data_IF_106593466127
#
_entry.id   IF_106593466127
#
_cell.length_a   1.000
_cell.length_b   1.000
_cell.length_c   1.000
_cell.angle_alpha   90.00
_cell.angle_beta   90.00
_cell.angle_gamma   90.00
#
_symmetry.space_group_name_H-M   'P 1'
#
loop_
_entity.id
_entity.type
_entity.pdbx_description
1 polymer ?
#
# COMPACT_ATOMS: atom_id res chain seq x y z
N UNK A 1 9.03 33.02 -12.73
CA UNK A 1 10.52 31.88 -12.69
C UNK A 1 10.48 31.43 -11.56
N UNK A 2 9.06 30.51 -11.35
CA UNK A 2 8.73 30.25 -9.72
C UNK A 2 8.44 28.30 -9.48
N UNK A 3 8.17 28.51 -10.99
CA UNK A 3 7.39 26.88 -10.91
C UNK A 3 8.06 25.60 -11.04
N UNK A 4 9.86 25.81 -11.50
CA UNK A 4 10.86 24.98 -11.59
C UNK A 4 10.92 23.82 -10.18
N UNK A 5 11.24 24.63 -9.45
CA UNK A 5 11.31 24.37 -7.65
C UNK A 5 10.29 23.41 -6.89
N UNK A 6 8.93 23.83 -7.37
CA UNK A 6 8.09 23.44 -6.41
C UNK A 6 7.85 21.70 -6.85
N UNK A 7 7.67 21.75 -8.10
CA UNK A 7 8.25 20.51 -9.30
C UNK A 7 8.99 19.57 -8.59
N UNK A 8 10.56 19.69 -8.57
CA UNK A 8 11.56 19.22 -8.22
C UNK A 8 11.17 18.54 -6.75
N UNK A 9 10.94 19.61 -6.04
CA UNK A 9 10.69 19.44 -4.40
C UNK A 9 10.01 18.33 -4.06
N UNK A 10 8.21 18.14 -5.16
CA UNK A 10 7.41 17.54 -4.42
C UNK A 10 7.88 15.91 -5.29
N UNK A 11 8.92 15.66 -5.52
CA UNK A 11 9.20 13.91 -6.36
C UNK A 11 10.07 13.70 -5.35
N UNK A 12 10.86 14.67 -4.85
CA UNK A 12 11.53 14.29 -3.72
C UNK A 12 10.84 13.39 -2.83
N UNK A 13 10.28 14.46 -1.98
CA UNK A 13 9.09 13.48 -0.86
C UNK A 13 8.61 12.55 -1.40
N UNK A 14 7.70 12.41 -2.54
CA UNK A 14 7.16 11.71 -3.43
C UNK A 14 7.84 9.92 -2.89
N UNK A 15 9.31 10.00 -3.65
CA UNK A 15 10.07 9.20 -3.22
C UNK A 15 10.45 8.72 -1.85
N UNK A 16 10.52 9.96 -1.07
CA UNK A 16 10.35 9.50 0.27
C UNK A 16 9.39 8.77 1.13
N UNK A 17 8.39 9.05 0.32
CA UNK A 17 7.22 8.58 0.78
C UNK A 17 7.19 6.82 -0.02
N UNK A 18 7.36 7.26 -0.84
CA UNK A 18 7.27 5.61 -1.68
C UNK A 18 8.04 4.53 -0.95
N UNK A 19 9.61 5.43 -0.86
CA UNK A 19 10.39 4.14 -0.53
C UNK A 19 10.47 3.99 0.85
N UNK A 20 9.42 4.32 1.44
CA UNK A 20 8.73 4.08 3.35
C UNK A 20 8.09 3.39 2.89
N UNK A 21 7.27 3.39 2.09
CA UNK A 21 5.83 2.44 1.52
C UNK A 21 6.55 1.10 1.44
N UNK A 22 7.91 1.09 0.16
CA UNK A 22 8.63 0.13 0.01
C UNK A 22 8.99 -1.34 1.16
N UNK A 23 9.34 -0.61 1.73
CA UNK A 23 10.28 -0.82 3.11
C UNK A 23 9.45 -1.38 3.87
N UNK A 24 7.96 -0.50 4.50
CA UNK A 24 6.85 -1.68 5.08
C UNK A 24 6.78 -3.08 4.42
N UNK A 25 5.92 -2.89 3.47
CA UNK A 25 5.60 -3.53 2.82
C UNK A 25 6.84 -4.99 2.61
N UNK A 26 7.46 -4.45 2.31
CA UNK A 26 8.47 -5.94 2.61
C UNK A 26 8.94 -6.43 4.06
N UNK A 27 8.78 -6.09 5.22
CA UNK A 27 9.02 -6.53 6.55
C UNK A 27 8.36 -7.94 6.01
N UNK A 28 9.42 -8.49 6.64
CA UNK A 28 9.58 -10.18 6.73
C UNK A 28 7.99 -10.83 6.99
N UNK A 29 7.76 -10.31 8.51
CA UNK A 29 6.41 -10.64 9.25
C UNK A 29 5.10 -10.55 8.53
N UNK A 30 5.18 -9.94 7.43
CA UNK A 30 3.94 -9.87 6.51
C UNK A 30 3.53 -11.64 5.77
N UNK A 31 4.97 -12.25 5.17
CA UNK A 31 5.25 -13.29 4.68
C UNK A 31 4.98 -14.75 5.64
N UNK A 32 6.12 -14.31 6.79
CA UNK A 32 6.11 -15.63 7.67
C UNK A 32 4.88 -15.35 8.87
N UNK A 33 4.72 -14.63 9.36
CA UNK A 33 3.66 -14.76 10.62
C UNK A 33 2.09 -14.44 10.05
N UNK A 34 2.06 -13.58 9.07
CA UNK A 34 0.44 -13.38 8.96
C UNK A 34 0.42 -13.96 7.28
N UNK A 35 0.98 -14.84 6.96
CA UNK A 35 1.00 -16.00 5.84
C UNK A 35 0.85 -15.40 4.42
N UNK A 36 1.05 -14.13 4.50
CA UNK A 36 1.10 -13.16 2.84
C UNK A 36 2.15 -14.41 1.68
N UNK A 37 1.45 -14.89 0.59
CA UNK A 37 2.23 -15.28 -0.16
C UNK A 37 3.37 -14.40 -0.66
N UNK A 38 4.70 -14.83 -0.56
CA UNK A 38 6.24 -14.18 -0.76
C UNK A 38 6.34 -14.68 -2.07
N UNK A 39 5.21 -13.98 -3.35
CA UNK A 39 5.46 -13.79 -4.50
C UNK A 39 5.54 -12.31 -5.05
N UNK A 40 5.47 -12.38 -6.50
CA UNK A 40 5.44 -10.72 -7.42
C UNK A 40 4.15 -10.65 -7.04
N UNK A 41 3.17 -11.31 -7.34
CA UNK A 41 1.61 -10.87 -7.24
C UNK A 41 1.45 -10.66 -5.29
N UNK A 42 2.16 -11.66 -4.36
CA UNK A 42 1.75 -10.73 -2.68
C UNK A 42 2.34 -9.94 -2.41
N UNK A 43 3.58 -9.24 -2.91
CA UNK A 43 4.41 -8.70 -2.74
C UNK A 43 3.87 -7.55 -3.15
N UNK A 44 3.17 -7.31 -4.85
CA UNK A 44 2.37 -6.24 -5.16
C UNK A 44 1.07 -5.77 -4.14
N UNK A 45 0.38 -7.48 -3.58
CA UNK A 45 -0.85 -6.76 -3.13
C UNK A 45 -0.34 -6.06 -1.61
N UNK A 46 0.23 -6.17 -0.66
CA UNK A 46 1.04 -5.60 0.26
C UNK A 46 1.28 -4.27 -0.22
N UNK A 47 2.03 -3.74 -1.46
CA UNK A 47 2.28 -2.39 -1.57
C UNK A 47 1.28 -1.95 -1.98
N UNK A 48 0.18 -1.93 -2.40
CA UNK A 48 -1.62 -2.16 -2.69
C UNK A 48 -2.30 -1.82 -1.49
N UNK A 49 -1.90 -2.06 -0.43
CA UNK A 49 -2.77 -2.29 0.98
C UNK A 49 -2.11 -0.90 1.85
N UNK A 50 -0.95 -0.84 1.93
CA UNK A 50 -0.02 0.02 2.35
C UNK A 50 -0.56 1.78 1.69
N UNK A 51 -0.33 1.59 -0.03
CA UNK A 51 -0.42 3.01 -0.72
C UNK A 51 -1.87 3.05 -0.80
N UNK A 52 -3.08 2.45 -0.43
CA UNK A 52 -4.29 2.56 -0.27
C UNK A 52 -4.43 3.56 1.17
N UNK A 53 -3.97 3.02 2.17
CA UNK A 53 -4.27 3.58 3.12
C UNK A 53 -3.42 5.10 3.27
N UNK A 54 -1.92 5.26 2.44
CA UNK A 54 -1.71 6.60 2.05
C UNK A 54 -2.15 7.81 1.19
N UNK A 55 -2.96 7.24 -0.03
CA UNK A 55 -3.82 7.94 -0.36
C UNK A 55 -5.03 8.16 0.07
N UNK A 56 -5.63 7.27 1.44
CA UNK A 56 -7.14 7.59 1.71
C UNK A 56 -6.63 8.87 2.95
N UNK A 57 -5.35 8.72 3.41
CA UNK A 57 -4.82 9.83 4.08
C UNK A 57 -4.73 11.13 3.95
N UNK A 58 -4.25 11.15 2.28
CA UNK A 58 -3.65 12.52 1.86
C UNK A 58 -5.08 13.33 1.16
N UNK A 59 -5.91 12.16 0.71
CA UNK A 59 -7.12 12.94 0.76
C UNK A 59 -7.90 13.70 1.25
N UNK A 60 -8.04 13.54 2.60
CA UNK A 60 -7.70 14.41 3.57
C UNK A 60 -7.79 15.73 3.59
N UNK A 61 -6.55 16.39 2.77
CA UNK A 61 -5.73 17.16 2.61
C UNK A 61 -6.26 17.99 1.36
N UNK A 62 -5.47 19.29 1.11
CA UNK A 62 -5.82 20.23 0.16
C UNK A 62 -5.08 20.20 -1.49
N UNK A 63 -4.99 20.82 -2.09
CA UNK A 63 -4.46 20.57 -3.62
C UNK A 63 -3.00 20.19 -3.27
N UNK A 64 -2.37 20.46 -2.45
CA UNK A 64 -0.38 20.26 -2.17
C UNK A 64 -0.69 18.46 -1.85
N UNK A 65 -1.71 18.18 -1.32
CA UNK A 65 -1.44 16.96 -0.68
C UNK A 65 -2.48 16.07 -1.88
N UNK A 66 -2.97 16.46 -2.66
CA UNK A 66 -3.57 15.51 -3.73
C UNK A 66 -2.29 15.48 -4.93
N UNK A 67 -1.75 16.37 -5.22
CA UNK A 67 -0.44 16.89 -6.20
C UNK A 67 0.39 15.84 -5.81
N UNK A 68 0.91 15.47 -4.56
CA UNK A 68 1.70 14.75 -3.71
C UNK A 68 1.45 12.92 -4.06
N UNK A 69 -0.04 12.66 -3.56
CA UNK A 69 -0.64 11.57 -4.34
C UNK A 69 -0.80 11.14 -5.49
N UNK A 70 -0.57 12.18 -6.25
CA UNK A 70 -0.67 11.59 -7.78
C UNK A 70 0.59 11.48 -8.45
N UNK A 71 1.72 12.58 -7.71
CA UNK A 71 3.50 11.74 -7.89
C UNK A 71 3.93 10.60 -7.10
N UNK A 72 3.28 9.93 -6.12
CA UNK A 72 3.55 8.95 -5.45
C UNK A 72 3.17 8.13 -6.31
N UNK A 73 1.50 7.73 -6.77
CA UNK A 73 0.83 6.97 -7.93
C UNK A 73 1.59 6.75 -9.01
N UNK A 74 2.44 7.63 -9.68
CA UNK A 74 2.84 7.90 -10.75
C UNK A 74 4.28 7.24 -10.69
N UNK A 75 4.91 7.40 -9.62
CA UNK A 75 6.58 7.04 -9.11
C UNK A 75 5.63 5.26 -8.92
N UNK A 76 4.60 4.98 -7.94
CA UNK A 76 4.62 3.33 -7.88
C UNK A 76 4.52 2.56 -9.74
N UNK A 77 3.58 2.99 -10.03
CA UNK A 77 3.19 2.58 -11.72
C UNK A 77 4.38 2.24 -12.39
N UNK A 78 5.00 3.33 -12.19
CA UNK A 78 6.46 3.41 -12.87
C UNK A 78 7.47 2.56 -12.35
N UNK A 79 7.66 2.30 -11.39
CA UNK A 79 8.40 1.17 -10.96
C UNK A 79 7.67 -0.23 -10.82
N UNK A 80 6.33 -0.69 -10.81
CA UNK A 80 5.65 -1.81 -11.50
C UNK A 80 6.10 -1.98 -12.86
N UNK A 81 5.96 -0.67 -13.70
CA UNK A 81 6.72 -1.26 -15.30
C UNK A 81 7.72 -1.39 -15.52
N UNK A 82 8.82 -0.98 -14.85
CA UNK A 82 10.14 -1.23 -15.16
C UNK A 82 10.43 -2.44 -14.54
N UNK A 83 9.42 -3.35 -12.82
CA UNK A 83 10.11 -4.30 -12.69
C UNK A 83 9.55 -5.57 -13.44
N UNK A 84 8.68 -5.09 -14.42
CA UNK A 84 7.66 -6.40 -15.44
C UNK A 84 8.76 -6.86 -16.42
N UNK A 85 9.32 -5.50 -17.22
CA UNK A 85 10.46 -5.53 -18.06
C UNK A 85 11.15 -6.43 -17.59
N UNK A 86 11.57 -6.26 -16.57
CA UNK A 86 13.13 -6.83 -15.94
C UNK A 86 13.06 -8.49 -15.59
N UNK A 87 11.34 -8.07 -15.42
CA UNK A 87 11.37 -10.05 -15.77
C UNK A 87 11.57 -10.65 -16.82
N UNK A 88 11.07 -9.91 -18.10
CA UNK A 88 11.21 -10.30 -19.19
C UNK A 88 9.64 -10.73 -19.62
N UNK A 89 8.79 -9.83 -19.00
CA UNK A 89 7.38 -9.54 -19.80
C UNK A 89 7.69 -8.85 -21.40
N UNK A 90 7.81 -9.60 -22.23
CA UNK A 90 8.06 -8.70 -23.76
C UNK A 90 7.54 -7.58 -23.24
N UNK A 91 7.46 -6.11 -24.50
CA UNK A 91 7.16 -4.84 -24.53
C UNK A 91 5.90 -5.26 -24.82
N UNK A 92 4.94 -6.26 -25.56
CA UNK A 92 3.52 -6.27 -26.25
C UNK A 92 2.53 -6.69 -25.04
N UNK A 93 3.25 -7.68 -24.06
CA UNK A 93 2.25 -7.68 -22.69
C UNK A 93 2.63 -7.02 -21.58
N UNK A 94 3.37 -6.14 -21.42
CA UNK A 94 3.51 -5.40 -20.02
C UNK A 94 2.46 -4.04 -19.92
N UNK A 95 2.08 -3.49 -21.10
CA UNK A 95 1.06 -2.79 -20.67
C UNK A 95 -0.15 -3.38 -20.66
N UNK A 96 -0.80 -4.43 -21.32
CA UNK A 96 -1.85 -5.27 -20.23
C UNK A 96 -1.39 -5.29 -19.50
N UNK A 97 -0.76 -5.84 -19.03
CA UNK A 97 0.03 -6.53 -17.38
C UNK A 97 -0.66 -5.21 -16.42
N UNK A 98 0.11 -3.99 -16.82
CA UNK A 98 -0.14 -2.54 -15.52
C UNK A 98 -1.56 -2.65 -16.09
N UNK A 99 -1.91 -2.29 -17.30
CA UNK A 99 -3.62 -2.16 -16.89
C UNK A 99 -3.92 -2.87 -15.93
N UNK A 100 -4.32 -4.28 -16.07
CA UNK A 100 -5.11 -5.24 -14.94
C UNK A 100 -3.89 -4.90 -13.21
N UNK A 101 -2.78 -4.41 -13.60
CA UNK A 101 -2.46 -4.01 -12.14
C UNK A 101 -3.22 -2.72 -11.28
N UNK A 102 -3.60 -2.19 -12.14
CA UNK A 102 -4.34 -1.06 -12.07
C UNK A 102 -5.94 -0.96 -11.80
N UNK A 103 -6.27 -1.85 -12.65
CA UNK A 103 -7.56 -2.35 -12.29
C UNK A 103 -7.72 -2.63 -10.57
N UNK A 104 -6.69 -3.71 -10.51
CA UNK A 104 -6.42 -4.43 -9.21
C UNK A 104 -6.84 -4.04 -8.17
N UNK A 105 -5.58 -2.41 -8.17
CA UNK A 105 -5.53 -1.97 -7.44
C UNK A 105 -6.91 -0.60 -7.15
N UNK A 106 -7.67 -0.57 -7.80
CA UNK A 106 -8.61 0.26 -7.88
C UNK A 106 -10.07 -0.84 -6.69
N UNK A 107 -9.90 -1.91 -7.90
CA UNK A 107 -10.63 -2.49 -7.19
C UNK A 107 -10.72 -3.06 -5.83
N UNK A 108 -9.38 -3.40 -5.70
CA UNK A 108 -8.75 -3.96 -3.58
C UNK A 108 -8.96 -2.30 -2.84
N UNK A 109 -8.78 -1.30 -3.16
CA UNK A 109 -8.46 -0.07 -2.62
C UNK A 109 -9.99 0.18 -1.81
N UNK A 110 -11.08 0.13 -2.85
CA UNK A 110 -12.33 0.38 -2.83
C UNK A 110 -12.95 -0.87 -1.80
N UNK A 111 -12.43 -2.04 -1.83
CA UNK A 111 -13.06 -3.27 -0.75
C UNK A 111 -12.51 -3.26 0.43
N UNK A 112 -11.01 -2.21 0.43
CA UNK A 112 -10.81 -2.17 1.92
C UNK A 112 -11.22 -1.35 2.10
N UNK A 113 -11.56 0.23 1.50
CA UNK A 113 -12.24 1.04 2.39
C UNK A 113 -13.51 0.72 2.60
N UNK A 114 -14.25 0.31 1.92
CA UNK A 114 -15.64 0.16 2.51
C UNK A 114 -15.58 -0.98 3.72
N UNK A 115 -14.92 -2.74 3.54
CA UNK A 115 -14.61 -2.85 4.97
C UNK A 115 -14.43 -1.96 6.40
N UNK A 116 -13.34 -1.17 5.67
CA UNK A 116 -13.22 -0.49 7.29
C UNK A 116 -14.02 0.45 7.32
N UNK A 117 -15.04 1.25 6.86
CA UNK A 117 -16.37 1.69 7.43
C UNK A 117 -17.44 0.65 8.38
N UNK A 118 -16.69 -0.61 8.51
CA UNK A 118 -17.44 -0.87 9.42
C UNK A 118 -16.93 -1.67 10.88
N UNK A 119 -17.61 -1.63 12.16
CA UNK A 119 -17.09 -1.24 13.16
C UNK A 119 -16.91 -3.01 13.53
N UNK A 120 -16.96 -4.09 12.59
CA UNK A 120 -15.92 -5.24 13.10
C UNK A 120 -15.12 -5.63 12.27
N UNK A 121 -14.50 -6.50 12.05
CA UNK A 121 -13.62 -6.64 10.85
C UNK A 121 -13.54 -8.14 10.47
N UNK A 122 -15.19 -8.26 10.36
CA UNK A 122 -15.57 -9.46 9.59
C UNK A 122 -15.41 -9.48 8.09
N UNK A 123 -16.02 -8.20 7.57
CA UNK A 123 -15.58 -7.76 6.41
C UNK A 123 -14.65 -7.56 5.46
N UNK A 124 -13.33 -6.85 6.51
CA UNK A 124 -11.94 -6.72 6.33
C UNK A 124 -11.37 -7.59 6.15
N UNK A 125 -11.61 -8.64 7.30
CA UNK A 125 -11.44 -10.53 6.55
C UNK A 125 -11.80 -10.97 6.03
N UNK A 126 -13.13 -10.70 5.38
CA UNK A 126 -13.42 -11.16 4.07
C UNK A 126 -12.68 -10.60 2.98
N UNK A 127 -12.25 -9.08 2.93
CA UNK A 127 -11.57 -8.39 1.91
C UNK A 127 -10.28 -8.88 1.91
N UNK A 128 -9.83 -9.04 3.12
CA UNK A 128 -7.95 -9.38 2.97
C UNK A 128 -7.94 -10.99 2.51
N UNK A 129 -9.30 -11.79 2.88
CA UNK A 129 -9.19 -13.16 2.38
C UNK A 129 -9.16 -13.55 0.59
N UNK A 130 -10.19 -12.45 0.28
CA UNK A 130 -10.59 -12.33 -1.26
C UNK A 130 -9.01 -11.88 -1.87
N UNK A 131 -8.25 -10.71 -1.68
CA UNK A 131 -7.84 -10.20 -2.25
C UNK A 131 -5.99 -10.36 -1.67
N UNK A 132 -5.56 -10.21 -0.97
CA UNK A 132 -4.18 -10.87 -0.18
C UNK A 132 -3.85 -11.70 -0.39
N UNK A 133 -4.96 -13.06 -0.09
CA UNK A 133 -4.85 -14.71 0.17
C UNK A 133 -5.19 -14.90 -0.78
N UNK A 134 -5.45 -14.13 -1.92
CA UNK A 134 -6.29 -15.27 -3.39
C UNK A 134 -6.10 -16.46 -3.41
N UNK A 135 -4.48 -16.78 -3.74
CA UNK A 135 -3.94 -18.13 -4.04
C UNK A 135 -3.40 -18.97 -2.68
N UNK A 136 -3.94 -18.52 -1.30
CA UNK A 136 -3.59 -19.03 -0.25
C UNK A 136 -4.63 -19.45 0.53
N UNK A 137 -4.36 -20.27 1.99
CA UNK A 137 -5.21 -20.06 2.73
C UNK A 137 -4.70 -19.43 3.83
N UNK A 138 -4.86 -18.57 4.99
CA UNK A 138 -4.46 -18.03 6.27
C UNK A 138 -5.20 -18.64 6.86
N UNK A 139 -4.57 -18.99 8.24
CA UNK A 139 -5.17 -19.40 9.35
C UNK A 139 -6.28 -18.31 9.75
N UNK A 140 -7.12 -18.53 10.43
CA UNK A 140 -8.01 -17.41 11.39
C UNK A 140 -7.01 -16.47 12.54
N UNK A 141 -5.69 -17.07 13.05
CA UNK A 141 -4.77 -16.00 13.44
C UNK A 141 -4.15 -15.11 12.41
N UNK A 142 -3.55 -15.45 11.54
CA UNK A 142 -3.41 -14.83 10.48
C UNK A 142 -4.24 -13.90 9.93
N UNK A 143 -5.11 -14.46 9.46
CA UNK A 143 -6.37 -12.69 8.82
C UNK A 143 -6.59 -12.10 10.35
N UNK A 144 -6.70 -12.47 11.37
CA UNK A 144 -7.13 -11.76 12.42
C UNK A 144 -6.13 -10.59 12.48
N UNK A 145 -4.48 -11.00 12.83
CA UNK A 145 -3.82 -10.29 12.87
C UNK A 145 -3.65 -9.16 11.40
N UNK A 146 -3.35 -9.80 10.31
CA UNK A 146 -3.49 -8.97 9.38
C UNK A 146 -4.35 -7.97 9.28
N UNK A 147 -5.78 -8.00 9.64
CA UNK A 147 -6.80 -7.47 9.78
C UNK A 147 -6.79 -5.71 11.47
N UNK A 148 -5.88 -6.58 12.44
CA UNK A 148 -5.60 -5.77 13.39
C UNK A 148 -4.45 -4.86 12.98
N UNK A 149 -3.47 -5.44 12.04
CA UNK A 149 -2.62 -4.34 11.88
C UNK A 149 -3.07 -3.42 10.73
N UNK A 150 -4.14 -3.23 10.11
CA UNK A 150 -4.69 -2.82 9.13
C UNK A 150 -5.24 -1.95 9.55
N UNK A 151 -6.11 -2.05 10.44
CA UNK A 151 -6.84 -0.72 11.37
C UNK A 151 -6.19 -0.08 12.27
N UNK A 152 -4.93 -0.64 12.78
CA UNK A 152 -3.63 -0.05 13.40
C UNK A 152 -2.80 1.02 12.32
N UNK A 153 -2.83 0.48 11.73
CA UNK A 153 -2.64 1.30 10.53
C UNK A 153 -3.31 2.58 9.62
N UNK A 154 -4.39 2.37 9.79
CA UNK A 154 -4.95 3.68 9.38
C UNK A 154 -5.52 4.14 10.01
N UNK A 155 -5.57 3.88 12.15
CA UNK A 155 -5.55 5.11 12.99
C UNK A 155 -4.00 5.52 13.33
N UNK A 156 -2.81 5.21 12.47
CA UNK A 156 -1.44 5.73 13.17
C UNK A 156 -1.53 6.80 12.08
N UNK A 157 -1.80 6.37 10.68
CA UNK A 157 -2.17 7.69 9.54
C UNK A 157 -2.93 8.52 9.83
N UNK A 158 -4.20 8.46 10.28
CA UNK A 158 -5.64 9.45 10.59
C UNK A 158 -4.66 10.62 12.05
N UNK A 159 -3.78 9.91 12.20
CA UNK A 159 -2.92 10.62 13.84
C UNK A 159 -1.92 11.43 13.13
N UNK A 160 -1.48 11.28 11.83
CA UNK A 160 -0.59 11.74 11.32
C UNK A 160 -0.61 13.02 10.69
N UNK A 161 -0.10 14.29 10.72
CA UNK A 161 0.01 15.65 10.26
C UNK A 161 0.43 15.53 9.21
N UNK A 162 -0.68 16.37 8.26
CA UNK A 162 -0.28 16.34 6.81
C UNK A 162 0.77 17.38 5.87
N UNK A 163 0.99 18.24 6.99
CA UNK A 163 2.70 18.67 6.59
C UNK A 163 3.52 17.96 6.77
N UNK A 164 3.97 16.97 7.39
CA UNK A 164 4.48 16.17 7.55
C UNK A 164 5.05 14.81 6.59
N UNK A 165 3.42 14.76 6.36
CA UNK A 165 3.64 14.14 4.69
C UNK A 165 3.86 14.39 4.03
N UNK A 166 3.39 15.67 3.93
CA UNK A 166 3.93 16.49 2.47
C UNK A 166 5.35 16.98 2.49
N UNK A 167 6.22 16.65 3.53
CA UNK A 167 7.58 16.73 3.81
C UNK A 167 8.21 15.72 3.31
N UNK A 168 7.63 14.27 3.26
CA UNK A 168 8.20 13.35 3.03
C UNK A 168 8.43 11.93 4.41
N UNK A 169 7.84 12.61 5.46
CA UNK A 169 7.60 12.09 6.96
C UNK A 169 6.81 11.35 6.85
N UNK A 170 6.57 9.99 7.06
CA UNK A 170 6.02 9.31 7.19
C UNK A 170 6.38 8.25 8.33
N UNK A 171 5.28 8.00 9.35
CA UNK A 171 5.50 6.42 10.30
C UNK A 171 4.27 5.34 10.02
N UNK A 172 5.11 4.24 10.33
CA UNK A 172 4.19 3.49 10.11
C UNK A 172 3.96 2.37 11.03
N UNK A 173 3.33 1.67 11.33
CA UNK A 173 3.10 1.13 12.81
C UNK A 173 3.73 -0.73 12.77
N UNK A 174 4.66 -0.64 13.06
CA UNK A 174 5.11 -2.07 13.95
C UNK A 174 4.51 -2.70 13.30
N UNK A 175 4.28 -4.40 12.37
CA UNK A 175 3.86 -5.09 12.54
C UNK A 175 3.87 -6.16 13.66
N UNK A 176 3.07 -6.80 14.54
CA UNK A 176 3.97 -7.73 15.43
C UNK A 176 3.72 -9.18 15.15
N UNK A 177 4.64 -9.76 15.68
CA UNK A 177 5.18 -11.37 15.37
C UNK A 177 4.12 -12.21 16.02
N UNK A 178 3.64 -12.69 15.83
CA UNK A 178 2.32 -13.91 16.24
C UNK A 178 3.09 -14.74 16.93
N UNK A 179 4.17 -15.13 16.83
CA UNK A 179 5.65 -15.79 18.25
C UNK A 179 5.28 -15.33 19.65
N UNK A 180 5.45 -14.15 19.26
CA UNK A 180 5.88 -13.35 20.43
C UNK A 180 4.44 -13.39 21.47
N UNK A 181 3.39 -14.07 21.31
CA UNK A 181 1.89 -13.78 22.18
C UNK A 181 1.88 -15.02 22.56
N UNK A 182 2.62 -16.23 22.66
CA UNK A 182 2.20 -17.56 23.11
C UNK A 182 2.91 -17.77 24.84
#
# INVERSE_FOLDING_TARGET
MFGWFKSTKNRDQAHELYSALLGQARLPVFYTDYGVPDTVDGRFDMIVLHAHILFSRLKDGGADQEQLSQTVFDLMFADLDQNLREMGVGDIGVGKRIKAMAEAFYGRATAYADALKQADDGDLIAALRRNLYRKSSPTEAQAAAAAHYVRTQVAQFSAQDLNDLQKGFISFYAPKSLAATS
#
